data_IF_261298805944
#
_entry.id   IF_261298805944
#
_cell.length_a   1.000
_cell.length_b   1.000
_cell.length_c   1.000
_cell.angle_alpha   90.00
_cell.angle_beta   90.00
_cell.angle_gamma   90.00
#
_symmetry.space_group_name_H-M   'P 1'
#
loop_
_entity.id
_entity.type
_entity.pdbx_description
1 polymer ?
#
# COMPACT_ATOMS: atom_id res chain seq x y z
N UNK A 1 -21.61 18.31 -0.62
CA UNK A 1 -20.49 17.93 -1.16
C UNK A 1 -20.07 16.51 -0.66
N UNK A 2 -20.55 15.49 -0.88
CA UNK A 2 -19.79 14.25 -0.81
C UNK A 2 -18.28 14.27 -0.74
N UNK A 3 -17.34 14.11 0.56
CA UNK A 3 -16.21 13.95 0.01
C UNK A 3 -16.20 12.04 -0.73
N UNK A 4 -15.57 12.25 -1.62
CA UNK A 4 -15.32 11.81 -2.50
C UNK A 4 -13.73 11.12 -2.37
N UNK A 5 -13.31 9.84 -1.13
CA UNK A 5 -12.33 9.16 -1.24
C UNK A 5 -12.25 7.75 -2.40
N UNK A 6 -11.20 8.21 -2.62
CA UNK A 6 -10.99 7.30 -4.01
C UNK A 6 -9.60 6.66 -3.60
N UNK A 7 -9.59 5.20 -3.32
CA UNK A 7 -8.84 4.29 -3.45
C UNK A 7 -7.94 3.08 -4.83
N UNK A 8 -7.28 2.99 -5.00
CA UNK A 8 -6.57 1.80 -6.19
C UNK A 8 -6.86 0.39 -5.43
N UNK A 9 -7.39 -0.27 -5.84
CA UNK A 9 -7.85 -1.26 -5.47
C UNK A 9 -7.35 -2.60 -6.09
N UNK A 10 -6.58 -2.17 -7.53
CA UNK A 10 -5.69 -3.10 -8.44
C UNK A 10 -5.17 -2.40 -9.02
N UNK A 11 -3.90 -3.09 -9.71
CA UNK A 11 -3.19 -2.53 -10.84
C UNK A 11 -3.87 -3.03 -12.49
N UNK A 12 -5.02 -3.60 -12.57
CA UNK A 12 -5.51 -4.20 -13.25
C UNK A 12 -6.57 -3.00 -14.39
N UNK A 13 -6.31 -3.12 -15.31
CA UNK A 13 -6.96 -2.18 -16.16
C UNK A 13 -9.05 -2.66 -16.23
N UNK A 14 -9.63 -2.10 -15.77
CA UNK A 14 -11.44 -2.69 -15.56
C UNK A 14 -11.66 -2.33 -16.83
N UNK A 15 -12.73 -2.74 -17.02
CA UNK A 15 -13.75 -2.56 -18.64
C UNK A 15 -14.99 -2.48 -18.19
N UNK A 16 -15.92 -1.52 -17.87
CA UNK A 16 -17.49 -1.82 -17.64
C UNK A 16 -18.03 -0.99 -19.00
N UNK A 17 -19.01 -2.00 -19.24
CA UNK A 17 -20.05 -1.89 -20.31
C UNK A 17 -21.53 -1.49 -19.76
N UNK A 18 -21.93 -0.18 -19.51
CA UNK A 18 -23.48 0.22 -19.40
C UNK A 18 -23.61 0.57 -20.41
N UNK A 19 -24.99 0.13 -20.21
CA UNK A 19 -26.31 -0.47 -21.76
C UNK A 19 -27.19 0.41 -20.99
N UNK A 20 -27.73 1.65 -21.79
CA UNK A 20 -28.47 2.05 -21.55
C UNK A 20 -30.06 1.83 -22.72
N UNK A 21 -31.28 1.30 -22.51
CA UNK A 21 -32.65 1.35 -23.40
C UNK A 21 -33.42 2.49 -23.17
N UNK A 22 -33.82 3.57 -24.26
CA UNK A 22 -34.81 4.42 -24.00
C UNK A 22 -35.44 4.64 -25.39
N UNK A 23 -36.95 4.44 -25.25
CA UNK A 23 -37.76 3.85 -26.33
C UNK A 23 -37.68 5.58 -27.22
N UNK A 24 -37.06 6.52 -26.94
CA UNK A 24 -37.54 7.90 -27.86
C UNK A 24 -36.00 8.09 -28.64
N UNK A 25 -34.76 8.04 -28.04
CA UNK A 25 -33.68 8.40 -28.46
C UNK A 25 -32.99 6.83 -28.96
N UNK A 26 -33.41 5.70 -28.52
CA UNK A 26 -32.85 4.45 -29.01
C UNK A 26 -32.31 3.97 -27.66
N UNK A 27 -31.73 2.84 -28.17
CA UNK A 27 -30.27 2.22 -27.08
C UNK A 27 -29.04 2.77 -27.18
N UNK A 28 -28.39 2.78 -26.78
CA UNK A 28 -26.89 3.31 -26.33
C UNK A 28 -25.93 2.52 -25.26
N UNK A 29 -24.88 2.28 -26.04
CA UNK A 29 -24.02 1.55 -25.30
C UNK A 29 -22.81 2.57 -24.63
N UNK A 30 -22.25 2.32 -23.13
CA UNK A 30 -21.03 3.33 -23.24
C UNK A 30 -20.03 2.35 -22.48
N UNK A 31 -18.73 2.32 -23.04
CA UNK A 31 -17.76 1.50 -22.27
C UNK A 31 -16.72 2.88 -21.48
N UNK A 32 -17.05 2.27 -20.53
CA UNK A 32 -16.14 2.46 -19.10
C UNK A 32 -14.77 1.97 -18.92
N UNK A 33 -13.63 2.75 -19.12
CA UNK A 33 -12.32 1.96 -19.10
C UNK A 33 -11.26 2.81 -17.47
N UNK A 34 -11.36 1.97 -16.50
CA UNK A 34 -10.81 2.57 -15.38
C UNK A 34 -9.10 1.79 -15.18
N UNK A 35 -8.67 2.78 -15.97
CA UNK A 35 -7.12 2.95 -15.59
C UNK A 35 -6.74 3.30 -14.08
N UNK A 36 -5.81 2.16 -13.56
CA UNK A 36 -5.16 2.45 -12.52
C UNK A 36 -4.42 3.37 -12.26
N UNK A 37 -4.34 4.39 -11.34
CA UNK A 37 -2.87 5.41 -11.07
C UNK A 37 -1.98 5.17 -10.20
N UNK A 38 -0.48 4.68 -9.63
CA UNK A 38 -0.28 4.52 -8.57
C UNK A 38 1.36 5.23 -8.78
N UNK A 39 1.26 6.35 -9.29
CA UNK A 39 1.96 7.65 -9.71
C UNK A 39 2.23 8.65 -8.42
N UNK A 40 1.67 8.58 -7.54
CA UNK A 40 1.23 9.20 -6.21
C UNK A 40 2.45 8.54 -5.13
N UNK A 41 3.32 9.40 -4.90
CA UNK A 41 3.84 9.12 -3.74
C UNK A 41 2.99 8.97 -2.12
N UNK A 42 3.10 8.13 -1.91
CA UNK A 42 1.77 8.14 -0.42
C UNK A 42 2.50 8.97 0.72
N UNK A 43 4.33 8.65 0.73
CA UNK A 43 5.13 9.11 1.87
C UNK A 43 6.20 9.64 1.71
N UNK A 44 6.94 10.83 1.79
CA UNK A 44 8.25 10.93 2.01
C UNK A 44 8.95 10.77 3.06
N UNK A 45 10.01 10.01 3.27
CA UNK A 45 10.97 9.02 4.05
C UNK A 45 12.20 9.91 4.14
N UNK A 46 12.27 10.92 5.15
CA UNK A 46 14.12 11.45 5.32
C UNK A 46 14.81 10.73 6.01
N UNK A 47 15.90 10.33 5.54
CA UNK A 47 16.85 9.68 5.91
C UNK A 47 18.27 9.98 5.84
N UNK A 48 19.07 9.91 7.13
CA UNK A 48 20.48 10.63 7.25
C UNK A 48 21.23 9.94 6.06
N UNK A 49 22.43 10.13 5.80
CA UNK A 49 22.95 9.26 5.12
C UNK A 49 24.09 9.16 6.56
N UNK A 50 24.44 7.72 6.33
CA UNK A 50 25.75 7.52 7.65
C UNK A 50 27.21 7.65 6.96
N UNK A 51 27.95 8.72 7.10
CA UNK A 51 29.62 8.55 7.22
C UNK A 51 30.57 7.69 7.04
N UNK A 52 30.07 6.59 7.78
CA UNK A 52 31.20 5.34 8.13
C UNK A 52 30.96 4.43 6.33
N UNK A 53 32.01 3.98 6.70
CA UNK A 53 32.59 3.10 5.19
C UNK A 53 31.76 1.56 5.86
N UNK A 54 30.55 0.82 4.44
CA UNK A 54 30.88 -0.55 4.67
C UNK A 54 31.80 -1.48 4.40
N UNK A 55 32.26 -2.28 5.61
CA UNK A 55 33.48 -3.28 5.64
C UNK A 55 32.73 -4.90 5.30
N UNK A 56 31.55 -5.09 4.82
CA UNK A 56 31.00 -6.27 4.37
C UNK A 56 31.27 -6.27 3.08
N UNK A 57 30.67 -7.95 2.70
CA UNK A 57 30.48 -7.79 1.40
C UNK A 57 29.41 -8.03 0.85
N UNK A 58 29.22 -7.39 -0.59
CA UNK A 58 27.98 -6.40 -1.06
C UNK A 58 26.98 -7.29 -1.54
N UNK A 59 26.34 -7.72 -0.30
CA UNK A 59 25.44 -9.04 -0.83
C UNK A 59 23.95 -8.18 -0.06
N UNK A 60 23.35 -8.71 -0.74
CA UNK A 60 21.51 -8.00 -0.12
C UNK A 60 21.26 -7.31 1.13
N UNK A 61 21.66 -8.00 2.24
CA UNK A 61 21.88 -7.26 3.59
C UNK A 61 22.85 -7.18 4.30
N UNK A 62 24.16 -6.60 4.47
CA UNK A 62 25.80 -6.34 5.20
C UNK A 62 25.38 -6.91 6.73
N UNK A 63 26.35 -7.06 7.21
CA UNK A 63 25.67 -7.72 8.79
C UNK A 63 24.92 -6.57 9.61
N UNK A 64 24.30 -6.81 10.76
CA UNK A 64 23.63 -6.57 11.59
C UNK A 64 23.65 -5.31 12.31
N UNK A 65 25.33 -5.35 12.21
CA UNK A 65 26.59 -3.99 12.63
C UNK A 65 26.67 -2.65 11.50
N UNK A 66 26.08 -2.89 10.27
CA UNK A 66 26.93 -2.00 9.08
C UNK A 66 26.47 -0.80 9.63
N UNK A 67 26.95 0.08 9.39
CA UNK A 67 26.58 1.50 9.54
C UNK A 67 25.84 2.05 8.61
N UNK A 68 26.12 1.41 7.17
CA UNK A 68 25.25 1.65 5.98
C UNK A 68 24.01 0.55 6.05
N UNK A 69 23.80 0.22 6.68
CA UNK A 69 22.08 -0.52 6.91
C UNK A 69 20.96 0.36 7.99
N UNK A 70 20.02 0.75 7.30
CA UNK A 70 19.45 1.75 7.69
C UNK A 70 17.88 1.35 7.93
N UNK A 71 16.65 1.35 8.89
CA UNK A 71 15.74 0.93 8.72
C UNK A 71 14.39 2.05 8.04
N UNK A 72 13.88 1.57 7.21
CA UNK A 72 12.70 2.90 6.85
C UNK A 72 11.57 2.36 8.06
N UNK A 73 10.45 3.06 8.18
CA UNK A 73 9.72 2.57 9.02
C UNK A 73 8.37 3.05 8.16
N UNK A 74 7.81 2.01 7.21
CA UNK A 74 6.90 2.48 6.45
C UNK A 74 5.39 1.87 7.70
N UNK A 75 4.29 2.57 6.87
CA UNK A 75 3.01 2.15 8.05
C UNK A 75 2.71 0.43 7.98
N UNK A 76 2.29 0.32 8.47
CA UNK A 76 1.96 -1.13 7.88
C UNK A 76 0.25 -1.38 7.40
N UNK A 77 -0.62 -0.49 7.81
CA UNK A 77 -1.77 0.12 7.09
C UNK A 77 -1.77 1.12 6.32
N UNK A 78 -2.43 0.63 4.72
CA UNK A 78 -3.04 1.47 3.96
C UNK A 78 -4.01 2.43 4.36
N UNK A 79 -3.81 3.61 5.20
CA UNK A 79 -4.55 4.60 5.48
C UNK A 79 -6.19 4.84 4.45
N UNK A 80 -5.26 5.43 3.16
CA UNK A 80 -6.71 5.88 1.94
C UNK A 80 -7.28 4.59 1.30
N UNK A 81 -6.44 2.85 1.77
CA UNK A 81 -7.13 2.11 1.39
C UNK A 81 -8.44 1.69 2.23
N UNK A 82 -7.67 1.63 3.42
CA UNK A 82 -8.80 1.56 4.99
C UNK A 82 -10.11 2.55 4.63
N UNK A 83 -9.69 3.48 4.82
CA UNK A 83 -11.13 4.78 4.60
C UNK A 83 -11.61 4.40 3.53
N UNK A 84 -11.24 4.13 2.22
CA UNK A 84 -12.56 4.08 1.15
C UNK A 84 -12.94 2.50 1.30
N UNK A 85 -12.54 1.59 1.87
CA UNK A 85 -13.31 0.81 2.44
C UNK A 85 -14.17 1.44 3.46
N UNK A 86 -13.69 1.56 4.14
CA UNK A 86 -14.64 2.06 5.26
C UNK A 86 -15.54 2.87 4.53
N UNK A 87 -16.27 3.58 4.32
CA UNK A 87 -17.00 4.66 3.11
C UNK A 87 -17.72 3.71 2.45
N UNK A 88 -17.49 2.68 1.63
CA UNK A 88 -18.09 1.74 0.68
C UNK A 88 -19.05 1.32 1.51
N UNK A 89 -18.63 0.69 2.82
CA UNK A 89 -19.27 -0.27 3.76
C UNK A 89 -20.50 0.34 4.27
N UNK A 90 -20.10 2.01 4.93
CA UNK A 90 -20.96 2.44 5.56
C UNK A 90 -21.74 3.28 4.47
N UNK A 91 -22.01 3.46 3.30
CA UNK A 91 -22.78 3.72 1.98
C UNK A 91 -24.24 2.65 2.39
N UNK A 92 -23.62 1.71 2.49
CA UNK A 92 -24.56 0.46 1.86
C UNK A 92 -25.48 -0.35 3.57
N UNK A 93 -25.08 0.82 4.54
CA UNK A 93 -25.76 0.44 5.77
C UNK A 93 -26.58 1.10 6.46
N UNK A 94 -27.57 0.50 7.10
CA UNK A 94 -28.38 1.19 8.13
C UNK A 94 -27.62 2.29 9.13
N UNK A 95 -28.43 2.77 9.78
CA UNK A 95 -27.65 3.90 10.51
C UNK A 95 -27.76 3.28 11.89
N UNK A 96 -28.14 2.07 12.28
CA UNK A 96 -27.96 1.23 13.62
C UNK A 96 -26.84 0.53 13.38
N UNK A 97 -26.43 -0.22 11.71
CA UNK A 97 -25.56 -0.78 11.39
C UNK A 97 -24.29 0.06 11.55
N UNK A 98 -24.32 1.10 11.19
CA UNK A 98 -23.16 1.92 11.25
C UNK A 98 -22.49 2.05 12.59
N UNK A 99 -23.39 2.04 13.61
CA UNK A 99 -23.16 2.54 14.57
C UNK A 99 -22.53 1.42 15.13
N UNK A 100 -22.74 0.33 14.99
CA UNK A 100 -22.09 -0.81 15.07
C UNK A 100 -21.14 -1.08 14.71
N UNK A 101 -21.14 -1.04 13.94
CA UNK A 101 -19.60 -1.27 12.79
C UNK A 101 -18.71 0.16 13.39
N UNK A 102 -18.73 0.70 13.36
CA UNK A 102 -18.02 2.46 14.16
C UNK A 102 -16.97 1.56 15.25
N UNK A 103 -17.36 0.76 16.40
CA UNK A 103 -16.79 0.60 17.43
C UNK A 103 -16.99 -1.39 17.14
N UNK A 104 -16.87 -1.62 16.07
CA UNK A 104 -15.87 -2.93 15.63
C UNK A 104 -15.35 -3.33 14.42
N UNK A 105 -15.30 -2.54 13.32
CA UNK A 105 -14.94 -2.61 11.90
C UNK A 105 -13.32 -2.97 12.18
N UNK A 106 -12.76 -2.37 12.99
CA UNK A 106 -11.50 -1.96 13.15
C UNK A 106 -10.93 -2.76 14.49
N UNK A 107 -11.52 -3.64 14.44
CA UNK A 107 -11.25 -4.90 15.80
C UNK A 107 -11.07 -6.43 15.27
N UNK A 108 -10.14 -7.39 16.01
CA UNK A 108 -10.09 -8.68 14.70
C UNK A 108 -11.10 -9.22 14.54
N UNK A 109 -12.31 -9.51 15.73
CA UNK A 109 -13.45 -10.12 15.66
C UNK A 109 -14.50 -9.06 14.50
N UNK A 110 -14.19 -8.39 14.42
CA UNK A 110 -15.14 -7.40 13.23
C UNK A 110 -14.82 -7.68 11.83
N UNK A 111 -13.57 -7.73 11.99
CA UNK A 111 -12.60 -7.84 10.64
C UNK A 111 -13.00 -9.48 9.99
N UNK A 112 -13.05 -10.21 11.19
CA UNK A 112 -13.61 -11.63 10.67
C UNK A 112 -14.81 -11.70 10.14
N UNK A 113 -15.44 -10.99 11.22
CA UNK A 113 -17.32 -11.24 10.73
C UNK A 113 -17.80 -10.69 9.10
N UNK A 114 -16.86 -9.55 8.98
CA UNK A 114 -17.08 -8.76 7.60
C UNK A 114 -16.56 -9.96 6.49
N UNK A 115 -15.15 -10.25 6.29
CA UNK A 115 -14.85 -11.58 5.93
C UNK A 115 -15.32 -12.53 5.79
N UNK A 116 -16.03 -13.21 6.91
CA UNK A 116 -17.07 -14.11 6.96
C UNK A 116 -18.58 -13.67 5.99
N UNK A 117 -18.96 -12.67 5.93
CA UNK A 117 -20.01 -12.14 5.52
C UNK A 117 -19.88 -11.87 4.07
N UNK A 118 -18.79 -11.40 3.65
CA UNK A 118 -18.19 -11.50 1.99
C UNK A 118 -18.13 -12.78 1.43
N UNK A 119 -17.31 -13.40 2.05
CA UNK A 119 -16.89 -14.79 1.44
C UNK A 119 -18.32 -15.94 1.61
N UNK A 120 -19.87 -15.49 2.36
CA UNK A 120 -20.50 -16.65 1.58
C UNK A 120 -21.33 -15.71 0.13
N UNK A 121 -20.80 -14.62 -0.18
CA UNK A 121 -21.10 -14.02 -1.43
C UNK A 121 -20.43 -14.70 -2.89
N UNK A 122 -21.23 -15.74 -3.27
CA UNK A 122 -20.47 -16.07 -4.84
C UNK A 122 -20.51 -15.18 -5.71
N UNK A 123 -20.11 -13.68 -5.53
CA UNK A 123 -19.68 -13.26 -6.56
C UNK A 123 -18.33 -13.13 -6.96
N UNK A 124 -17.30 -12.58 -7.71
CA UNK A 124 -16.42 -12.73 -7.99
C UNK A 124 -15.75 -11.49 -7.52
N UNK A 125 -16.67 -10.38 -7.46
CA UNK A 125 -16.28 -8.66 -7.12
C UNK A 125 -15.86 -8.89 -5.14
N UNK A 126 -16.76 -9.70 -4.59
CA UNK A 126 -16.91 -10.32 -3.62
C UNK A 126 -15.57 -10.87 -3.27
N UNK A 127 -14.91 -12.00 -4.12
CA UNK A 127 -14.07 -12.79 -3.68
C UNK A 127 -12.89 -11.43 -3.43
N UNK A 128 -12.63 -10.67 -4.52
CA UNK A 128 -11.66 -9.65 -4.49
C UNK A 128 -11.56 -8.79 -3.02
N UNK A 129 -12.67 -8.72 -2.92
CA UNK A 129 -12.91 -7.95 -1.71
C UNK A 129 -12.86 -8.60 -0.26
N UNK A 130 -13.36 -10.14 -0.61
CA UNK A 130 -12.53 -10.49 0.75
C UNK A 130 -11.14 -10.71 0.88
N UNK A 131 -10.25 -10.76 0.03
CA UNK A 131 -8.99 -10.80 0.58
C UNK A 131 -8.49 -9.67 1.11
N UNK A 132 -9.06 -8.34 1.23
CA UNK A 132 -8.02 -7.37 1.73
C UNK A 132 -8.22 -7.07 3.50
N UNK A 133 -9.57 -8.30 3.57
CA UNK A 133 -9.83 -8.53 5.22
C UNK A 133 -8.21 -9.56 5.65
N UNK A 134 -7.34 -9.85 4.76
CA UNK A 134 -6.39 -10.99 4.71
C UNK A 134 -5.49 -10.40 6.12
N UNK A 135 -4.76 -10.24 7.51
CA UNK A 135 -4.39 -9.37 7.86
C UNK A 135 -2.76 -9.55 7.48
N UNK A 136 -2.75 -10.60 6.74
CA UNK A 136 -1.07 -11.11 6.37
C UNK A 136 -1.44 -10.84 4.59
N UNK A 137 0.02 -10.02 4.24
CA UNK A 137 0.14 -9.80 2.83
C UNK A 137 1.87 -9.95 2.85
N UNK A 138 1.71 -10.12 1.52
CA UNK A 138 3.21 -10.04 1.00
C UNK A 138 3.52 -9.43 -0.06
N UNK A 139 4.54 -8.67 0.10
CA UNK A 139 4.71 -7.54 -1.20
C UNK A 139 6.15 -8.03 -1.91
N UNK A 140 6.15 -7.78 -2.75
CA UNK A 140 7.40 -7.80 -3.73
C UNK A 140 7.76 -5.73 -4.13
N UNK A 141 9.26 -5.69 -3.27
CA UNK A 141 9.69 -4.52 -3.10
C UNK A 141 10.39 -4.55 -4.55
N UNK A 142 10.59 -2.90 -4.69
CA UNK A 142 11.19 -2.71 -5.93
C UNK A 142 12.01 -1.23 -5.22
N UNK A 143 13.08 -1.02 -6.09
CA UNK A 143 13.71 0.39 -5.66
C UNK A 143 14.21 0.72 -6.98
N UNK A 144 13.78 2.23 -7.33
CA UNK A 144 14.58 2.67 -9.03
C UNK A 144 16.03 3.52 -8.38
N UNK A 145 16.62 2.83 -7.61
CA UNK A 145 17.85 3.45 -7.37
C UNK A 145 19.36 2.16 -7.48
N UNK A 146 20.31 2.32 -8.27
CA UNK A 146 20.69 1.29 -7.72
C UNK A 146 22.14 1.48 -6.96
N UNK A 147 21.95 2.55 -6.32
CA UNK A 147 22.50 3.06 -4.90
C UNK A 147 22.15 2.00 -3.20
N UNK A 148 20.67 1.26 -3.57
CA UNK A 148 20.22 1.02 -2.64
C UNK A 148 19.90 -0.60 -2.55
N UNK A 149 20.30 -1.43 -1.68
CA UNK A 149 19.86 -2.45 -1.70
C UNK A 149 18.61 -3.10 -0.87
N UNK A 150 17.85 -3.57 -1.17
CA UNK A 150 16.91 -4.29 -0.28
C UNK A 150 16.74 -5.59 -0.53
N UNK A 151 15.95 -6.49 0.50
CA UNK A 151 15.05 -7.88 0.21
C UNK A 151 14.48 -7.08 -0.91
N UNK A 152 13.68 -8.26 -2.19
CA UNK A 152 12.72 -8.26 -2.75
C UNK A 152 11.26 -8.82 -2.59
N UNK A 153 11.55 -8.90 -1.13
CA UNK A 153 9.81 -9.42 -0.85
C UNK A 153 10.13 -9.07 0.62
N UNK A 154 8.53 -8.36 1.02
CA UNK A 154 8.53 -8.32 2.58
C UNK A 154 6.82 -8.69 2.59
N UNK A 155 6.89 -9.54 3.87
CA UNK A 155 5.48 -9.93 4.78
C UNK A 155 5.30 -9.14 6.03
N UNK A 156 4.03 -8.42 5.58
CA UNK A 156 3.35 -7.66 6.70
C UNK A 156 2.33 -8.83 7.29
N UNK A 157 2.23 -9.17 8.57
CA UNK A 157 1.97 -9.90 9.20
C UNK A 157 0.09 -9.20 9.75
N UNK A 158 0.11 -8.25 9.97
CA UNK A 158 -1.10 -7.14 10.48
C UNK A 158 -1.03 -6.12 9.21
N UNK A 159 -1.65 -6.23 8.50
CA UNK A 159 -1.91 -4.76 7.51
C UNK A 159 -3.16 -4.08 8.25
N UNK A 160 -3.32 -4.12 9.51
CA UNK A 160 -4.85 -3.66 9.85
C UNK A 160 -4.14 -2.91 10.58
N UNK A 161 -2.88 -3.16 11.39
CA UNK A 161 -2.35 -2.83 12.69
C UNK A 161 -2.15 -1.14 12.22
N UNK A 162 -2.45 -0.02 13.40
CA UNK A 162 -2.37 1.14 13.21
C UNK A 162 -0.48 1.07 13.71
N UNK A 163 -0.02 0.74 13.40
CA UNK A 163 1.63 0.70 13.61
C UNK A 163 2.01 0.83 12.24
N UNK A 164 4.02 0.89 12.74
CA UNK A 164 5.09 0.66 11.29
C UNK A 164 5.71 -0.78 11.38
N UNK A 165 6.16 -0.80 10.06
CA UNK A 165 7.07 -2.11 10.31
C UNK A 165 8.35 -1.09 9.19
N UNK A 166 9.55 -2.10 10.00
CA UNK A 166 10.61 -1.67 9.36
C UNK A 166 11.22 -2.52 8.28
N UNK A 167 11.65 -1.70 6.87
CA UNK A 167 12.10 -2.26 6.03
C UNK A 167 13.87 -2.42 5.98
N UNK A 168 14.75 -2.77 5.93
CA UNK A 168 16.27 -2.99 6.17
C UNK A 168 16.70 -2.30 4.78
N UNK A 169 17.14 -1.52 4.70
CA UNK A 169 17.72 -1.25 3.50
C UNK A 169 19.37 -0.56 3.56
N UNK A 170 20.21 -1.25 2.43
CA UNK A 170 21.41 -0.48 2.61
C UNK A 170 21.90 -0.26 2.03
N UNK A 171 22.60 1.34 1.88
CA UNK A 171 23.55 2.16 0.86
C UNK A 171 24.40 1.68 1.03
N UNK A 172 24.89 1.69 -0.50
CA UNK A 172 26.21 1.18 -0.84
C UNK A 172 27.36 2.47 -1.22
N UNK A 173 28.30 1.82 -1.06
CA UNK A 173 29.99 2.30 -0.53
C UNK A 173 29.77 3.87 -1.13
N UNK A 174 29.57 3.98 -1.97
CA UNK A 174 29.92 4.91 -3.68
C UNK A 174 29.27 6.03 -3.43
N UNK A 175 28.31 6.53 -2.30
CA UNK A 175 27.44 7.42 -1.98
C UNK A 175 28.07 8.29 -1.18
N UNK A 176 28.70 9.86 -1.91
CA UNK A 176 29.05 10.71 -1.59
C UNK A 176 28.27 11.89 -1.82
N UNK A 177 26.68 11.95 -1.89
CA UNK A 177 25.89 13.11 -2.72
C UNK A 177 24.62 12.97 -2.07
N UNK A 178 23.56 13.99 -1.40
CA UNK A 178 21.98 13.37 -1.18
C UNK A 178 21.28 13.19 -2.22
N UNK A 179 20.69 11.80 -2.65
CA UNK A 179 20.00 11.72 -3.11
C UNK A 179 18.62 11.17 -3.40
N UNK A 180 17.47 11.44 -3.92
CA UNK A 180 16.23 10.06 -3.70
C UNK A 180 16.01 9.18 -4.19
N UNK A 181 15.42 8.27 -3.96
CA UNK A 181 14.57 7.04 -4.58
C UNK A 181 13.29 6.82 -3.98
N UNK A 182 12.58 6.18 -5.12
CA UNK A 182 11.66 5.66 -4.63
C UNK A 182 11.99 4.03 -4.60
N UNK A 183 10.51 3.65 -3.53
CA UNK A 183 10.00 2.32 -2.94
C UNK A 183 9.53 1.84 -3.26
N UNK A 184 8.58 0.82 -4.09
CA UNK A 184 7.57 0.52 -4.56
C UNK A 184 7.28 -0.67 -3.66
N UNK A 185 6.24 -1.02 -3.19
CA UNK A 185 5.56 -1.94 -3.08
C UNK A 185 4.42 -2.83 -3.20
N UNK A 186 4.45 -4.27 -3.99
CA UNK A 186 3.19 -4.44 -4.92
C UNK A 186 3.00 -5.39 -4.32
N UNK A 187 1.59 -6.09 -3.73
CA UNK A 187 1.47 -6.93 -2.93
C UNK A 187 1.43 -8.38 -4.18
N UNK A 188 1.36 -9.20 -3.91
CA UNK A 188 1.86 -10.48 -4.92
C UNK A 188 0.51 -10.46 -5.73
N UNK A 189 -0.56 -10.54 -5.20
CA UNK A 189 -2.17 -10.52 -6.24
C UNK A 189 -2.45 -9.09 -6.84
N UNK A 190 -1.42 -8.29 -6.61
CA UNK A 190 -1.40 -6.89 -7.15
C UNK A 190 -2.91 -6.01 -7.09
N UNK A 191 -3.81 -6.46 -5.57
CA UNK A 191 -4.46 -6.04 -4.85
C UNK A 191 -4.30 -4.83 -4.29
N UNK A 192 -2.95 -4.84 -4.09
CA UNK A 192 -2.74 -3.40 -2.95
C UNK A 192 -1.16 -2.77 -3.58
N UNK A 193 -0.84 -1.95 -3.96
CA UNK A 193 0.42 -0.97 -4.33
C UNK A 193 0.63 0.30 -3.18
N UNK A 194 2.00 0.40 -2.86
CA UNK A 194 2.42 1.45 -2.15
C UNK A 194 3.45 1.65 -2.68
N UNK A 195 3.72 3.01 -2.44
CA UNK A 195 4.76 4.01 -3.30
C UNK A 195 4.91 5.11 -2.43
N UNK A 196 6.88 5.29 -2.13
CA UNK A 196 7.27 5.83 -1.09
C UNK A 196 8.36 6.65 -1.94
N UNK A 197 8.57 8.11 -1.87
CA UNK A 197 9.84 8.11 -1.82
C UNK A 197 10.63 8.41 -0.62
N UNK A 198 12.32 8.37 -1.10
CA UNK A 198 12.93 7.99 0.31
C UNK A 198 13.60 9.66 -0.28
N UNK A 199 14.28 10.62 0.34
CA UNK A 199 14.89 11.50 0.67
C UNK A 199 16.55 11.29 1.45
N UNK A 200 17.41 10.74 0.84
CA UNK A 200 18.72 10.31 1.54
C UNK A 200 19.27 11.54 1.54
N UNK A 201 19.86 12.27 2.62
CA UNK A 201 20.62 13.88 3.63
C UNK A 201 21.93 13.36 3.81
N UNK A 202 22.90 14.23 3.08
CA UNK A 202 24.28 14.07 3.74
C UNK A 202 23.84 14.66 5.46
N UNK A 203 24.75 14.01 6.35
CA UNK A 203 24.70 14.70 7.86
C UNK A 203 25.74 15.94 7.06
N UNK A 204 25.03 17.13 7.40
CA UNK A 204 26.54 18.05 7.49
C UNK A 204 27.14 17.73 9.41
N UNK A 205 28.31 18.32 9.17
CA UNK A 205 29.09 18.21 10.15
C UNK A 205 28.72 19.43 11.24
N UNK A 206 28.23 18.47 12.28
CA UNK A 206 28.17 18.93 13.93
C UNK A 206 28.81 20.36 13.93
N UNK A 207 28.54 21.66 13.50
CA UNK A 207 29.69 22.88 14.79
C UNK A 207 29.21 22.72 16.20
#
# INVERSE_FOLDING_TARGET
>A
MLPLVVACFSLGVNYFWLIFSNDSLGDFIIKLTLTPRYDYEHEVFKVSLPSEECLGVPTALCSANCPRLLHINVPSRNARFWETLKTMLFFTLTDKEKKFWNSHLETTIGLKLIKWMIGEVKDSGCKTMTDIFNPKITFNLRCDSDLVEMQSTLTVNDVHADSTIPIPIHIRSQVSSSFSAKLEMISEDEAEVRVYKIEFELQLPST
#
